data_IF_887362713870
#
_entry.id   IF_887362713870
#
_cell.length_a   1.000
_cell.length_b   1.000
_cell.length_c   1.000
_cell.angle_alpha   90.00
_cell.angle_beta   90.00
_cell.angle_gamma   90.00
#
_symmetry.space_group_name_H-M   'P 1'
#
loop_
_entity.id
_entity.type
_entity.pdbx_description
1 polymer ?
#
# COMPACT_ATOMS: atom_id res chain seq x y z
N UNK A 1 -66.33 -22.61 -24.33
CA UNK A 1 -65.55 -21.15 -25.44
C UNK A 1 -63.84 -21.95 -25.14
N UNK A 2 -63.46 -21.80 -25.57
CA UNK A 2 -61.43 -21.34 -25.84
C UNK A 2 -60.75 -21.31 -24.45
N UNK A 3 -59.69 -22.84 -25.03
CA UNK A 3 -57.98 -22.73 -24.82
C UNK A 3 -57.83 -21.37 -24.31
N UNK A 4 -56.77 -21.29 -22.90
CA UNK A 4 -55.19 -21.59 -23.24
C UNK A 4 -54.30 -21.65 -22.63
N UNK A 5 -53.59 -22.51 -22.83
CA UNK A 5 -52.10 -23.20 -21.97
C UNK A 5 -51.32 -21.74 -21.91
N UNK A 6 -50.80 -22.13 -20.66
CA UNK A 6 -49.16 -21.76 -19.98
C UNK A 6 -48.28 -22.65 -19.10
N UNK A 7 -47.73 -23.37 -19.16
CA UNK A 7 -46.84 -24.01 -18.97
C UNK A 7 -45.80 -22.92 -18.57
N UNK A 8 -45.07 -22.76 -17.71
CA UNK A 8 -43.29 -22.33 -17.22
C UNK A 8 -43.07 -22.99 -15.61
N UNK A 9 -42.16 -23.47 -15.78
CA UNK A 9 -41.01 -23.78 -14.72
C UNK A 9 -40.24 -22.11 -14.38
N UNK A 10 -40.29 -22.08 -12.92
CA UNK A 10 -39.16 -21.33 -12.35
C UNK A 10 -38.18 -21.83 -10.89
N UNK A 11 -37.71 -23.13 -11.40
CA UNK A 11 -35.98 -23.24 -11.49
C UNK A 11 -35.05 -22.07 -11.23
N UNK A 12 -35.10 -20.88 -9.92
CA UNK A 12 -33.93 -20.17 -9.89
C UNK A 12 -33.72 -19.82 -8.14
N UNK A 13 -32.58 -20.90 -7.79
CA UNK A 13 -31.32 -20.90 -7.36
C UNK A 13 -31.57 -19.98 -5.99
N UNK A 14 -31.07 -20.68 -5.06
CA UNK A 14 -30.73 -20.32 -3.53
C UNK A 14 -29.32 -19.28 -3.63
N UNK A 15 -29.59 -18.14 -3.91
CA UNK A 15 -28.47 -17.19 -3.49
C UNK A 15 -27.44 -17.53 -2.53
N UNK A 16 -27.18 -18.45 -2.33
CA UNK A 16 -25.33 -18.78 -1.84
C UNK A 16 -25.02 -17.01 -2.31
N UNK A 17 -24.39 -16.44 -1.19
CA UNK A 17 -23.90 -15.56 -1.59
C UNK A 17 -22.55 -15.45 -0.97
N UNK A 18 -21.80 -16.29 -1.70
CA UNK A 18 -20.64 -17.15 -1.84
C UNK A 18 -20.01 -15.34 -1.26
N UNK A 19 -19.32 -15.19 -0.14
CA UNK A 19 -18.70 -14.57 0.13
C UNK A 19 -17.14 -15.06 0.12
N UNK A 20 -16.88 -15.14 -1.63
CA UNK A 20 -15.25 -15.69 -1.81
C UNK A 20 -14.36 -14.68 -0.57
N UNK A 21 -13.95 -15.22 0.33
CA UNK A 21 -13.28 -15.46 0.83
C UNK A 21 -12.01 -15.44 0.22
N UNK A 22 -11.30 -14.03 -0.63
CA UNK A 22 -9.97 -14.26 -1.16
C UNK A 22 -9.42 -14.09 0.06
N UNK A 23 -8.70 -15.28 0.14
CA UNK A 23 -7.64 -15.39 1.20
C UNK A 23 -6.69 -14.50 0.53
N UNK A 24 -6.36 -13.68 0.89
CA UNK A 24 -5.05 -12.61 0.50
C UNK A 24 -3.88 -12.93 1.53
N UNK A 25 -2.86 -13.53 1.07
CA UNK A 25 -1.92 -14.31 1.99
C UNK A 25 -0.99 -12.76 2.08
N UNK A 26 -0.98 -12.47 3.00
CA UNK A 26 -0.22 -11.57 3.37
C UNK A 26 1.36 -12.43 3.90
N UNK A 27 2.17 -11.75 3.26
CA UNK A 27 3.59 -12.16 3.50
C UNK A 27 4.53 -11.14 4.12
N UNK A 28 4.86 -11.21 4.99
CA UNK A 28 6.23 -10.47 5.09
C UNK A 28 7.45 -10.37 4.31
N UNK A 29 8.11 -9.50 3.74
CA UNK A 29 9.64 -9.19 3.07
C UNK A 29 10.46 -9.39 3.68
N UNK A 30 11.25 -9.75 3.64
CA UNK A 30 12.82 -10.04 4.15
C UNK A 30 14.09 -9.08 3.64
N UNK A 31 14.79 -8.54 4.21
CA UNK A 31 15.81 -7.48 3.55
C UNK A 31 16.73 -8.21 2.12
N UNK A 32 16.37 -9.49 2.25
CA UNK A 32 17.12 -10.36 1.45
C UNK A 32 16.20 -10.27 0.18
N UNK A 33 14.87 -9.52 -0.33
CA UNK A 33 14.45 -10.05 -1.35
C UNK A 33 14.59 -8.92 -1.67
N UNK A 34 14.91 -8.85 -3.19
CA UNK A 34 15.21 -7.87 -4.19
C UNK A 34 14.06 -6.76 -4.13
N UNK A 35 12.74 -7.39 -4.25
CA UNK A 35 11.48 -6.47 -4.02
C UNK A 35 11.65 -5.65 -2.70
N UNK A 36 12.80 -5.91 -1.66
CA UNK A 36 12.57 -4.67 -0.22
C UNK A 36 13.25 -3.19 -0.98
N UNK A 37 14.82 -3.00 -1.49
CA UNK A 37 14.95 -1.94 -1.80
C UNK A 37 13.90 -1.30 -2.73
N UNK A 38 13.53 -1.74 -3.70
CA UNK A 38 12.50 -1.30 -4.62
C UNK A 38 11.37 -0.63 -3.90
N UNK A 39 10.67 -1.76 -3.44
CA UNK A 39 9.88 -1.15 -2.29
C UNK A 39 9.59 0.44 -1.40
N UNK A 40 11.48 0.09 -0.88
CA UNK A 40 11.75 1.30 0.00
C UNK A 40 11.54 2.76 -0.74
N UNK A 41 12.30 2.38 -2.13
CA UNK A 41 13.12 3.10 -3.00
C UNK A 41 11.22 4.07 -3.53
N UNK A 42 10.99 2.99 -3.75
CA UNK A 42 9.61 3.74 -4.50
C UNK A 42 8.50 4.62 -3.26
N UNK A 43 8.14 4.00 -2.30
CA UNK A 43 7.50 4.68 -1.45
C UNK A 43 8.74 5.84 -0.57
N UNK A 44 9.32 6.06 -0.49
CA UNK A 44 10.50 7.37 -0.01
C UNK A 44 10.31 8.52 -1.63
N UNK A 45 10.30 8.15 -2.66
CA UNK A 45 10.09 8.98 -3.69
C UNK A 45 8.59 9.92 -3.39
N UNK A 46 7.64 8.60 -3.64
CA UNK A 46 6.28 9.04 -3.48
C UNK A 46 6.11 10.04 -2.11
N UNK A 47 6.43 9.71 -0.88
CA UNK A 47 6.59 10.54 0.63
C UNK A 47 6.80 11.36 0.04
N UNK A 48 8.21 11.90 -0.73
CA UNK A 48 8.69 12.99 -1.17
C UNK A 48 8.37 14.03 -2.46
N UNK A 49 7.57 13.15 -2.85
CA UNK A 49 6.79 13.98 -3.71
C UNK A 49 5.74 14.73 -3.76
N UNK A 50 4.87 14.08 -2.61
CA UNK A 50 3.51 14.08 -2.29
C UNK A 50 3.37 15.29 -0.54
N UNK A 51 4.06 14.85 -0.23
CA UNK A 51 4.19 15.57 1.46
C UNK A 51 4.53 17.07 0.92
N UNK A 52 4.07 18.16 1.50
CA UNK A 52 4.49 19.35 2.00
C UNK A 52 5.61 20.07 2.17
N UNK A 53 6.00 19.22 3.37
CA UNK A 53 7.40 19.55 3.71
C UNK A 53 8.33 20.05 2.60
N UNK A 54 8.56 21.40 3.34
CA UNK A 54 9.77 21.94 2.51
C UNK A 54 11.24 20.89 1.94
N UNK A 55 11.59 20.23 3.58
CA UNK A 55 12.91 19.27 3.51
C UNK A 55 12.39 17.82 2.85
N UNK A 56 13.59 17.56 1.91
CA UNK A 56 13.31 15.75 1.59
C UNK A 56 14.00 15.49 3.53
N UNK A 57 13.35 13.57 3.08
CA UNK A 57 13.20 13.08 4.18
C UNK A 57 13.89 11.66 3.70
N UNK A 58 14.39 11.33 4.63
CA UNK A 58 15.10 9.98 4.15
C UNK A 58 14.74 8.63 4.88
N UNK A 59 14.82 7.08 4.36
CA UNK A 59 14.36 6.21 5.47
C UNK A 59 15.36 6.01 6.60
N UNK A 60 15.03 6.28 7.73
CA UNK A 60 15.87 5.45 8.98
C UNK A 60 15.74 4.71 9.22
N UNK A 61 14.03 3.67 9.63
CA UNK A 61 14.16 2.64 9.97
C UNK A 61 12.94 2.13 9.14
N UNK A 62 12.98 0.90 8.65
CA UNK A 62 12.04 0.08 8.25
C UNK A 62 11.10 -1.41 9.13
N UNK A 63 10.34 -1.03 9.41
CA UNK A 63 9.65 -1.36 10.32
C UNK A 63 8.73 -3.02 10.07
N UNK A 64 8.36 -2.60 8.83
CA UNK A 64 7.43 -3.87 7.92
C UNK A 64 7.79 -3.84 6.80
N UNK A 65 7.39 -4.90 5.87
CA UNK A 65 7.06 -4.80 4.71
C UNK A 65 6.58 -5.89 4.50
N UNK A 66 5.09 -5.55 4.16
CA UNK A 66 4.38 -6.80 3.61
C UNK A 66 3.61 -6.75 1.99
N UNK A 67 3.77 -7.93 1.95
CA UNK A 67 3.04 -8.44 0.07
C UNK A 67 1.65 -8.99 0.41
N UNK A 68 1.08 -8.49 -0.45
CA UNK A 68 -0.57 -8.81 -0.82
C UNK A 68 -0.85 -9.10 -1.86
N UNK A 69 -0.47 -10.80 -1.63
CA UNK A 69 -0.60 -11.21 -3.48
C UNK A 69 -2.55 -11.74 -3.39
N UNK A 70 -2.60 -10.74 -4.92
CA UNK A 70 -4.24 -10.68 -5.28
C UNK A 70 -4.95 -9.69 -4.74
N UNK A 71 -3.59 -8.37 -4.92
CA UNK A 71 -4.72 -7.12 -4.77
C UNK A 71 -5.53 -7.18 -6.36
N UNK A 72 -6.82 -5.97 -6.22
CA UNK A 72 -7.22 -6.38 -7.41
C UNK A 72 -6.78 -5.79 -8.58
N UNK A 73 -5.49 -4.99 -8.42
CA UNK A 73 -4.74 -4.61 -9.89
C UNK A 73 -3.58 -5.13 -9.53
N UNK A 74 -3.28 -6.29 -8.96
CA UNK A 74 -1.95 -7.04 -8.95
C UNK A 74 -1.42 -7.56 -7.64
N UNK A 75 -0.07 -7.05 -7.45
CA UNK A 75 0.57 -7.71 -6.42
C UNK A 75 0.27 -6.14 -5.61
N UNK A 76 0.18 -6.04 -4.34
CA UNK A 76 0.35 -4.66 -3.38
C UNK A 76 1.46 -4.94 -2.27
N UNK A 77 2.51 -3.58 -2.13
CA UNK A 77 3.18 -3.62 -0.85
C UNK A 77 2.88 -2.67 -0.43
N UNK A 78 2.75 -3.32 1.26
CA UNK A 78 2.65 -2.00 2.38
C UNK A 78 3.64 -2.07 2.67
N UNK A 79 4.15 -1.10 3.17
CA UNK A 79 5.71 -0.63 4.31
C UNK A 79 5.37 0.61 5.06
N UNK A 80 5.40 -0.20 6.12
CA UNK A 80 5.78 0.95 7.22
C UNK A 80 7.07 1.18 7.49
N UNK A 81 7.21 2.35 7.37
CA UNK A 81 8.76 3.32 7.39
C UNK A 81 8.68 4.55 8.27
N UNK A 82 9.69 4.29 9.22
CA UNK A 82 9.96 6.01 9.85
C UNK A 82 11.36 6.65 8.92
N UNK A 83 10.76 7.40 8.56
CA UNK A 83 11.90 8.75 7.72
C UNK A 83 12.36 9.38 9.03
N UNK A 84 13.73 9.74 8.62
CA UNK A 84 14.22 11.32 9.33
C UNK A 84 14.12 12.08 8.25
N UNK A 85 13.70 13.89 8.72
CA UNK A 85 14.27 14.51 8.32
C UNK A 85 15.74 15.55 7.76
N UNK A 86 15.98 15.55 6.90
CA UNK A 86 17.22 16.14 6.23
C UNK A 86 17.09 17.80 6.17
N UNK A 87 18.18 18.13 5.95
CA UNK A 87 18.35 19.61 6.07
C UNK A 87 18.14 19.69 4.78
N UNK A 88 18.25 19.42 3.50
CA UNK A 88 17.90 19.91 2.02
C UNK A 88 16.56 20.08 1.62
N UNK A 89 16.42 21.06 1.23
CA UNK A 89 15.40 21.67 0.75
C UNK A 89 14.60 20.47 -0.64
N UNK A 90 13.51 20.73 -1.07
CA UNK A 90 13.16 19.95 -2.57
C UNK A 90 13.02 20.78 -3.24
N UNK A 91 13.41 21.03 -4.75
CA UNK A 91 13.87 18.95 -5.43
C UNK A 91 15.21 19.00 -5.19
N UNK A 92 15.58 18.27 -4.22
CA UNK A 92 17.32 18.21 -3.86
C UNK A 92 17.29 16.54 -4.66
N UNK A 93 18.67 16.40 -5.65
CA UNK A 93 18.81 15.65 -6.45
C UNK A 93 19.63 14.66 -6.12
N UNK A 94 20.75 15.15 -4.60
CA UNK A 94 21.47 14.31 -4.32
C UNK A 94 21.30 13.77 -2.89
N UNK A 95 20.45 13.24 -2.68
CA UNK A 95 20.33 12.84 -0.73
C UNK A 95 21.46 12.72 0.16
N UNK A 96 22.19 11.72 -0.90
CA UNK A 96 23.55 11.35 -0.11
C UNK A 96 24.15 12.65 0.95
N UNK A 97 24.35 13.82 0.49
CA UNK A 97 25.54 14.84 1.44
C UNK A 97 24.38 15.71 2.10
N UNK A 98 22.71 15.08 2.39
CA UNK A 98 21.58 15.68 3.33
C UNK A 98 22.11 15.50 4.57
N UNK A 99 22.81 16.31 5.92
CA UNK A 99 22.83 16.26 6.93
C UNK A 99 21.82 16.01 7.65
N UNK A 100 21.01 15.13 8.89
CA UNK A 100 20.14 14.46 8.86
C UNK A 100 19.56 15.11 10.07
N UNK A 101 18.88 15.84 10.33
CA UNK A 101 17.92 16.86 11.54
C UNK A 101 17.58 15.39 12.78
N UNK A 102 17.47 15.97 13.77
CA UNK A 102 16.62 15.23 15.31
C UNK A 102 15.32 14.57 14.51
N UNK A 103 14.02 15.45 13.69
CA UNK A 103 13.04 15.20 13.43
C UNK A 103 12.58 13.71 12.86
N UNK A 104 11.73 13.28 13.34
CA UNK A 104 11.45 11.85 12.62
C UNK A 104 10.05 11.74 12.29
N UNK A 105 9.36 11.34 11.15
CA UNK A 105 8.46 10.73 11.11
C UNK A 105 7.77 9.41 10.49
N UNK A 106 6.60 8.89 10.90
CA UNK A 106 6.35 7.86 11.01
C UNK A 106 5.56 7.25 9.44
N UNK A 107 5.66 6.83 8.46
CA UNK A 107 4.46 6.56 7.35
C UNK A 107 3.79 4.92 7.21
N UNK A 108 3.03 4.73 6.90
CA UNK A 108 2.33 3.52 6.58
C UNK A 108 2.02 3.57 4.80
N UNK A 109 3.23 3.44 4.07
CA UNK A 109 2.81 3.42 2.29
C UNK A 109 2.06 2.39 1.65
N UNK A 110 1.54 2.33 0.98
CA UNK A 110 0.80 1.11 0.18
C UNK A 110 1.15 1.93 -1.52
N UNK A 111 1.80 0.73 -2.20
CA UNK A 111 2.64 0.90 -3.38
C UNK A 111 1.69 -0.54 -4.45
N UNK A 112 1.09 0.04 -5.44
CA UNK A 112 0.82 -1.55 -6.22
C UNK A 112 2.04 -1.85 -7.47
N UNK A 113 2.11 -3.04 -7.23
CA UNK A 113 2.82 -3.46 -8.26
C UNK A 113 4.57 -2.85 -8.01
N UNK A 114 6.05 -3.42 -8.00
CA UNK A 114 6.66 -3.04 -8.23
C UNK A 114 7.19 -2.47 -9.40
N UNK A 115 6.67 -1.65 -10.45
CA UNK A 115 7.13 -1.21 -11.59
C UNK A 115 7.41 0.31 -11.56
N UNK A 116 7.62 0.82 -12.92
CA UNK A 116 8.75 2.03 -12.56
C UNK A 116 6.95 3.12 -12.41
N UNK A 117 5.81 2.44 -13.02
CA UNK A 117 4.67 3.13 -13.13
C UNK A 117 3.50 3.00 -11.71
N UNK A 118 4.74 2.42 -10.62
CA UNK A 118 4.02 2.51 -9.09
C UNK A 118 3.08 3.62 -8.81
N UNK A 119 1.57 3.49 -8.85
CA UNK A 119 0.52 4.48 -7.25
C UNK A 119 1.37 3.71 -6.18
N UNK A 120 1.95 4.68 -5.47
CA UNK A 120 1.16 4.64 -3.97
C UNK A 120 0.97 6.17 -3.44
N UNK A 121 0.14 5.28 -2.38
CA UNK A 121 -0.76 6.23 -1.43
C UNK A 121 -0.19 5.87 0.31
N UNK A 122 -0.80 7.04 0.64
CA UNK A 122 -0.43 6.92 2.02
C UNK A 122 -1.46 5.85 2.74
N UNK A 123 -1.61 4.59 3.73
CA UNK A 123 -2.41 3.99 4.18
C UNK A 123 -2.79 4.86 5.46
N UNK A 124 -3.90 5.39 5.75
CA UNK A 124 -4.47 6.55 6.73
C UNK A 124 -4.70 4.87 7.57
N UNK A 125 -3.74 5.18 9.05
CA UNK A 125 -3.50 4.59 10.34
C UNK A 125 -5.09 4.73 10.76
N UNK A 126 -5.75 3.38 10.36
CA UNK A 126 -6.78 3.09 11.18
C UNK A 126 -6.90 2.96 12.41
N UNK A 127 -7.02 4.19 13.26
CA UNK A 127 -6.69 3.89 14.89
C UNK A 127 -7.71 2.88 15.56
N UNK A 128 -7.51 1.58 15.19
CA UNK A 128 -7.99 0.77 15.77
C UNK A 128 -7.95 0.29 17.54
N UNK A 129 -7.05 1.38 18.10
CA UNK A 129 -6.82 1.18 19.20
C UNK A 129 -7.13 2.43 20.14
N UNK A 130 -7.41 3.42 19.87
CA UNK A 130 -8.09 3.91 21.21
C UNK A 130 -9.62 3.36 21.54
N UNK A 131 -9.43 2.52 22.17
CA UNK A 131 -10.45 2.57 23.39
C UNK A 131 -10.31 2.78 24.79
N UNK A 132 -11.01 3.85 24.79
CA UNK A 132 -10.82 4.97 26.09
C UNK A 132 -9.80 3.80 27.45
#
# INVERSE_FOLDING_TARGET
>A
MFFKLCFLSFLVSSVVESKSSASSSETSIKPDNPAYNITVELATKYFNKVSDFANVYVPQKINRITFLKNSKNGNDYTIDITYIRTKCLKPYNIIKKCRHSKRRHHEVIRCDNLREAAKCWVVPFERKYRKH
#
